data_IF_563214483477
#
_entry.id   IF_563214483477
#
_cell.length_a   1.000
_cell.length_b   1.000
_cell.length_c   1.000
_cell.angle_alpha   90.00
_cell.angle_beta   90.00
_cell.angle_gamma   90.00
#
_symmetry.space_group_name_H-M   'P 1'
#
loop_
_entity.id
_entity.type
_entity.pdbx_description
1 polymer ?
#
# COMPACT_ATOMS: atom_id res chain seq x y z
N UNK A 1 9.92 -10.34 6.49
CA UNK A 1 9.11 -10.67 5.07
C UNK A 1 9.77 -12.14 5.69
N UNK A 2 8.39 -12.98 5.67
CA UNK A 2 8.69 -14.26 6.61
C UNK A 2 8.69 -15.20 4.97
N UNK A 3 7.50 -15.17 3.74
CA UNK A 3 6.88 -15.00 3.01
C UNK A 3 8.11 -15.28 1.78
N UNK A 4 8.81 -13.99 1.36
CA UNK A 4 10.23 -14.12 0.45
C UNK A 4 11.11 -15.01 1.06
N UNK A 5 11.23 -15.49 2.48
CA UNK A 5 12.62 -16.05 2.94
C UNK A 5 12.21 -17.75 2.76
N UNK A 6 10.61 -18.06 2.48
CA UNK A 6 10.55 -19.98 2.08
C UNK A 6 11.20 -20.45 1.45
N UNK A 7 10.86 -19.80 -0.02
CA UNK A 7 11.03 -20.32 -1.14
C UNK A 7 12.50 -20.21 -1.42
N UNK A 8 13.77 -19.76 -0.70
CA UNK A 8 14.90 -19.29 -0.61
C UNK A 8 15.25 -20.12 0.00
N UNK A 9 14.70 -20.39 1.36
CA UNK A 9 14.93 -21.68 2.24
C UNK A 9 14.72 -23.19 1.59
N UNK A 10 13.16 -23.23 0.87
CA UNK A 10 12.86 -24.40 0.55
C UNK A 10 14.31 -24.88 -0.81
N UNK A 11 14.62 -24.03 -1.49
CA UNK A 11 15.72 -23.87 -2.24
C UNK A 11 17.13 -24.86 -1.67
N UNK A 12 17.73 -24.03 -0.48
CA UNK A 12 18.44 -24.58 0.17
C UNK A 12 18.73 -26.03 0.82
N UNK A 13 16.99 -25.93 1.22
CA UNK A 13 16.75 -27.74 1.42
C UNK A 13 16.77 -28.37 0.64
N UNK A 14 16.08 -28.27 -0.55
CA UNK A 14 16.58 -29.47 -2.14
C UNK A 14 18.02 -29.28 -1.55
N UNK A 15 19.30 -28.33 -2.35
CA UNK A 15 20.40 -28.79 -2.49
C UNK A 15 21.20 -29.52 -1.52
N UNK A 16 20.63 -29.33 0.21
CA UNK A 16 21.30 -30.21 1.33
C UNK A 16 20.86 -31.50 1.28
N UNK A 17 19.56 -31.55 0.84
CA UNK A 17 19.22 -33.25 0.72
C UNK A 17 19.56 -33.94 -0.73
N UNK A 18 19.67 -33.48 -1.54
CA UNK A 18 19.91 -33.82 -3.11
C UNK A 18 21.52 -33.98 -3.81
N UNK A 19 22.33 -33.02 -3.45
CA UNK A 19 23.43 -32.49 -3.80
C UNK A 19 24.58 -32.85 -2.85
N UNK A 20 24.40 -32.05 -1.62
CA UNK A 20 25.37 -32.05 -0.47
C UNK A 20 25.46 -33.29 0.60
N UNK A 21 24.36 -33.92 0.79
CA UNK A 21 23.83 -34.61 2.23
C UNK A 21 24.27 -34.23 3.25
N UNK A 22 23.82 -32.73 3.05
CA UNK A 22 24.08 -32.38 4.52
C UNK A 22 23.02 -32.31 5.28
N UNK A 23 22.97 -33.17 6.45
CA UNK A 23 21.50 -33.45 7.24
C UNK A 23 21.59 -32.45 8.29
N UNK A 24 22.66 -32.14 8.97
CA UNK A 24 22.71 -30.93 9.73
C UNK A 24 22.19 -30.07 9.36
N UNK A 25 22.43 -29.53 8.61
CA UNK A 25 22.18 -27.97 7.78
C UNK A 25 20.73 -28.10 7.35
N UNK A 26 19.89 -29.16 6.76
CA UNK A 26 18.81 -29.72 6.35
C UNK A 26 17.88 -29.88 7.66
N UNK A 27 18.41 -30.13 9.21
CA UNK A 27 17.83 -30.18 10.06
C UNK A 27 17.43 -28.47 10.85
N UNK A 28 18.46 -28.00 10.64
CA UNK A 28 19.07 -26.28 10.99
C UNK A 28 17.31 -25.72 10.15
N UNK A 29 17.42 -25.77 8.72
CA UNK A 29 16.98 -25.60 7.71
C UNK A 29 15.35 -25.76 8.15
N UNK A 30 14.72 -27.09 8.28
CA UNK A 30 13.64 -26.77 8.90
C UNK A 30 12.93 -26.31 10.46
N UNK A 31 13.81 -26.30 11.16
CA UNK A 31 13.29 -26.02 12.33
C UNK A 31 12.94 -24.01 12.05
N UNK A 32 14.01 -23.44 10.89
CA UNK A 32 13.86 -22.05 10.51
C UNK A 32 12.55 -21.99 9.66
N UNK A 33 12.31 -23.05 8.78
CA UNK A 33 11.18 -22.86 7.90
C UNK A 33 9.95 -22.86 9.06
N UNK A 34 10.07 -23.71 10.34
CA UNK A 34 8.75 -23.84 11.07
C UNK A 34 8.75 -22.48 11.79
N UNK A 35 9.64 -21.82 12.64
CA UNK A 35 9.92 -20.71 13.13
C UNK A 35 9.21 -19.48 11.85
N UNK A 36 9.70 -19.37 10.29
CA UNK A 36 8.63 -18.66 9.79
C UNK A 36 7.30 -19.08 9.50
N UNK A 37 6.77 -20.39 9.52
CA UNK A 37 5.68 -20.25 9.50
C UNK A 37 4.36 -20.38 10.76
N UNK A 38 5.81 -20.13 11.82
CA UNK A 38 4.51 -19.46 13.35
C UNK A 38 4.72 -18.42 13.15
N UNK A 39 5.70 -17.76 13.19
CA UNK A 39 5.80 -15.91 12.70
C UNK A 39 4.39 -15.13 12.00
N UNK A 40 4.43 -16.22 10.72
CA UNK A 40 3.34 -15.66 10.04
C UNK A 40 2.29 -15.67 10.79
N UNK A 41 1.74 -16.73 11.71
CA UNK A 41 0.67 -16.87 12.05
C UNK A 41 0.09 -16.16 13.50
N UNK A 42 1.65 -16.09 14.26
CA UNK A 42 1.40 -15.63 15.83
C UNK A 42 2.24 -14.05 15.36
N UNK A 43 3.17 -13.48 14.81
CA UNK A 43 3.83 -12.68 14.94
C UNK A 43 3.16 -11.63 14.65
N UNK A 44 3.45 -10.55 15.47
CA UNK A 44 2.76 -8.91 15.26
C UNK A 44 3.61 -8.44 14.30
N UNK A 45 2.14 -8.09 12.89
CA UNK A 45 3.09 -7.57 11.57
C UNK A 45 2.23 -6.41 11.46
N UNK A 46 3.18 -5.38 10.91
CA UNK A 46 2.99 -3.96 10.62
C UNK A 46 2.78 -3.72 9.24
N UNK A 47 1.65 -2.65 8.87
CA UNK A 47 1.09 -2.48 7.85
C UNK A 47 1.75 -1.46 7.66
N UNK A 48 2.53 -1.30 6.38
CA UNK A 48 3.24 -0.31 5.78
C UNK A 48 2.22 0.65 4.60
N UNK A 49 2.57 2.19 5.05
CA UNK A 49 1.38 3.20 4.28
C UNK A 49 2.49 3.00 2.90
N UNK A 50 1.66 3.86 1.92
CA UNK A 50 2.21 4.02 0.61
C UNK A 50 1.86 5.45 0.47
N UNK A 51 2.94 6.41 -0.65
CA UNK A 51 2.40 7.15 -0.75
C UNK A 51 3.20 7.80 -2.00
N UNK A 52 1.97 8.30 -2.58
CA UNK A 52 2.30 8.59 -4.48
C UNK A 52 3.11 10.02 -4.38
N UNK A 53 3.92 10.64 -4.93
CA UNK A 53 5.08 11.04 -4.80
C UNK A 53 5.21 11.76 -6.30
N UNK A 54 4.59 12.81 -6.48
CA UNK A 54 5.09 13.54 -7.83
C UNK A 54 6.19 14.97 -7.82
N UNK A 55 7.05 14.60 -8.61
CA UNK A 55 7.82 15.77 -9.16
C UNK A 55 8.08 16.12 -10.15
N UNK A 56 7.43 17.80 -9.89
CA UNK A 56 6.98 18.97 -11.11
C UNK A 56 8.17 20.27 -11.04
N UNK A 57 8.86 20.47 -12.22
CA UNK A 57 9.46 21.53 -12.56
C UNK A 57 10.75 21.16 -13.19
N UNK A 58 11.48 22.46 -14.24
CA UNK A 58 12.45 21.51 -14.92
C UNK A 58 14.10 22.11 -13.89
N UNK A 59 13.62 22.40 -12.30
CA UNK A 59 14.68 22.79 -11.03
C UNK A 59 15.13 21.45 -10.67
N UNK A 60 14.36 20.16 -10.94
CA UNK A 60 14.47 18.95 -10.23
C UNK A 60 15.52 18.36 -11.54
N UNK A 61 15.91 17.47 -10.90
CA UNK A 61 17.19 16.31 -11.16
C UNK A 61 16.30 15.61 -12.82
N UNK A 62 16.97 15.28 -13.83
CA UNK A 62 15.99 14.49 -14.93
C UNK A 62 15.56 13.44 -14.71
N UNK A 63 15.79 12.62 -13.49
CA UNK A 63 15.53 11.06 -13.28
C UNK A 63 13.85 11.09 -12.41
N UNK A 64 13.97 12.31 -11.83
CA UNK A 64 12.42 12.86 -11.29
C UNK A 64 11.75 13.71 -12.00
N UNK A 65 12.40 14.55 -12.66
CA UNK A 65 11.89 15.75 -13.18
C UNK A 65 10.19 15.19 -14.15
N UNK A 66 9.12 15.72 -13.54
CA UNK A 66 7.67 15.66 -14.18
C UNK A 66 7.41 14.13 -14.49
N UNK A 67 7.83 13.60 -13.00
CA UNK A 67 7.44 12.14 -12.93
C UNK A 67 7.24 11.96 -11.57
N UNK A 68 6.03 10.58 -11.82
CA UNK A 68 5.55 9.85 -10.07
C UNK A 68 6.11 8.37 -9.67
N UNK A 69 6.32 8.72 -8.69
CA UNK A 69 6.61 7.59 -7.46
C UNK A 69 5.57 6.89 -6.21
N UNK A 70 5.60 5.68 -6.35
CA UNK A 70 5.02 5.51 -4.93
C UNK A 70 6.23 4.81 -4.23
N UNK A 71 6.25 5.31 -3.05
CA UNK A 71 6.98 5.34 -1.76
C UNK A 71 6.27 4.07 -0.95
N UNK A 72 7.16 2.95 -0.43
CA UNK A 72 6.53 1.98 0.30
C UNK A 72 7.21 2.91 2.10
N UNK A 73 6.21 3.32 2.66
CA UNK A 73 6.49 3.95 3.68
C UNK A 73 7.34 2.89 4.69
N UNK A 74 7.95 3.51 5.87
CA UNK A 74 8.60 2.86 6.79
C UNK A 74 7.91 2.54 7.89
N UNK A 75 8.31 1.59 8.81
CA UNK A 75 7.36 1.35 9.72
C UNK A 75 6.96 2.42 10.73
N UNK A 76 5.47 2.01 10.63
CA UNK A 76 4.22 3.63 11.24
C UNK A 76 4.97 4.81 11.26
N UNK A 77 5.44 5.07 9.92
CA UNK A 77 5.83 6.32 9.01
C UNK A 77 4.27 6.95 8.98
N UNK A 78 3.78 7.93 9.47
CA UNK A 78 2.93 8.93 8.91
C UNK A 78 3.04 9.79 7.72
N UNK A 79 2.06 10.02 7.32
CA UNK A 79 2.45 10.94 5.99
C UNK A 79 2.99 12.48 6.33
N UNK A 80 3.11 13.28 7.99
CA UNK A 80 4.01 14.53 8.08
C UNK A 80 5.45 13.89 8.23
N UNK A 81 5.23 12.85 8.72
CA UNK A 81 7.32 12.10 9.42
C UNK A 81 7.58 12.19 7.46
N UNK A 82 6.78 11.13 6.36
CA UNK A 82 7.38 10.91 5.37
C UNK A 82 7.76 12.38 4.82
N UNK A 83 6.71 13.22 4.50
CA UNK A 83 7.29 14.52 4.09
C UNK A 83 7.88 15.26 4.31
N UNK A 84 8.69 15.20 5.77
CA UNK A 84 9.27 16.03 6.27
C UNK A 84 10.69 15.56 6.14
N UNK A 85 10.90 13.96 6.35
CA UNK A 85 11.86 13.15 5.30
C UNK A 85 12.28 13.46 3.81
N UNK A 86 11.34 13.44 3.37
CA UNK A 86 11.33 13.77 1.42
C UNK A 86 11.90 15.38 1.00
N UNK A 87 10.79 16.39 2.38
CA UNK A 87 11.83 17.52 2.21
C UNK A 87 13.12 17.82 2.51
N UNK A 88 13.59 17.29 3.57
CA UNK A 88 15.11 17.35 3.81
C UNK A 88 15.95 16.66 2.80
N UNK A 89 15.32 15.85 1.54
CA UNK A 89 16.36 15.05 0.34
C UNK A 89 15.90 16.62 -0.63
N UNK A 90 14.78 17.73 -0.62
CA UNK A 90 14.88 18.60 -1.74
C UNK A 90 14.09 19.84 -0.95
N UNK A 91 15.27 20.59 0.11
CA UNK A 91 14.97 21.49 0.82
C UNK A 91 14.19 22.66 0.00
N UNK A 92 14.79 22.92 -1.18
CA UNK A 92 14.32 23.93 -2.14
C UNK A 92 12.77 23.77 -2.83
N UNK A 93 12.11 22.17 -2.71
CA UNK A 93 11.12 21.83 -3.05
C UNK A 93 9.45 22.98 -2.60
N UNK A 94 8.71 23.36 -3.24
CA UNK A 94 7.69 23.70 -2.74
C UNK A 94 6.69 22.57 -2.44
N UNK A 95 6.19 22.42 -1.33
CA UNK A 95 5.04 21.38 -1.57
C UNK A 95 3.84 22.04 -1.87
N UNK A 96 3.07 21.00 -2.61
CA UNK A 96 1.66 21.59 -3.25
C UNK A 96 0.63 21.35 -2.38
N UNK A 97 -0.37 21.54 -2.19
CA UNK A 97 -1.66 21.73 -1.04
C UNK A 97 -2.50 20.38 -1.73
N UNK A 98 -2.79 20.61 -2.88
CA UNK A 98 -4.15 19.83 -3.56
C UNK A 98 -3.46 18.53 -4.12
N UNK A 99 -4.15 17.52 -4.20
CA UNK A 99 -3.75 16.35 -5.14
C UNK A 99 -4.16 16.33 -7.11
N UNK A 100 -4.85 17.61 -7.37
CA UNK A 100 -5.22 17.43 -8.14
C UNK A 100 -3.71 17.57 -9.49
N UNK A 101 -3.67 16.88 -10.32
CA UNK A 101 -2.85 17.00 -11.33
C UNK A 101 -2.02 18.19 -11.65
N UNK A 102 -0.74 18.72 -11.14
CA UNK A 102 -0.57 20.18 -11.70
C UNK A 102 -0.46 20.10 -13.24
N UNK A 103 -0.73 21.66 -13.39
CA UNK A 103 -0.93 22.09 -14.67
C UNK A 103 0.73 22.16 -15.68
N UNK A 104 0.34 22.55 -16.90
CA UNK A 104 1.30 22.81 -17.73
C UNK A 104 2.37 23.72 -16.97
N UNK A 105 2.20 24.84 -16.19
CA UNK A 105 2.74 26.08 -16.15
C UNK A 105 3.54 25.40 -14.84
N UNK A 106 2.80 24.81 -14.04
CA UNK A 106 3.90 24.17 -12.66
C UNK A 106 5.05 23.04 -13.46
N UNK A 107 4.60 22.26 -14.14
CA UNK A 107 5.63 21.21 -15.12
C UNK A 107 6.71 21.99 -15.35
N UNK A 108 6.50 23.15 -15.99
CA UNK A 108 7.69 23.70 -17.11
C UNK A 108 8.19 24.75 -16.28
N UNK A 109 7.73 25.22 -15.13
CA UNK A 109 8.63 26.31 -14.19
C UNK A 109 9.97 25.81 -13.69
N UNK A 110 10.99 27.00 -13.85
CA UNK A 110 12.11 26.42 -13.19
C UNK A 110 12.12 26.20 -11.50
N UNK A 111 11.16 26.38 -11.01
CA UNK A 111 11.04 25.73 -9.53
C UNK A 111 11.11 24.45 -9.40
N UNK A 112 11.29 23.95 -8.08
CA UNK A 112 10.57 22.83 -7.94
C UNK A 112 9.53 22.42 -7.68
N UNK A 113 8.51 21.38 -7.28
CA UNK A 113 7.31 21.51 -6.87
C UNK A 113 7.52 19.96 -6.54
N UNK A 114 7.09 19.62 -5.26
CA UNK A 114 6.34 18.13 -4.98
C UNK A 114 4.93 17.68 -4.29
N UNK A 115 4.57 16.40 -4.65
CA UNK A 115 3.39 16.92 -4.56
C UNK A 115 2.78 15.14 -4.11
N UNK A 116 2.53 15.13 -2.93
CA UNK A 116 2.64 13.65 -1.77
C UNK A 116 1.20 13.59 -1.30
N UNK A 117 0.58 12.22 -1.58
CA UNK A 117 -0.81 11.70 -1.01
C UNK A 117 -0.62 10.43 -0.41
N UNK A 118 -0.91 9.99 0.31
CA UNK A 118 -1.36 8.87 0.64
C UNK A 118 -2.36 7.95 -0.59
N UNK A 119 -2.11 6.89 -0.54
CA UNK A 119 -2.75 5.60 -1.84
C UNK A 119 -2.56 4.05 -1.28
N UNK A 120 -3.79 3.46 -1.31
CA UNK A 120 -4.07 2.37 -0.88
C UNK A 120 -3.39 1.36 -1.58
N UNK A 121 -3.01 -0.23 -1.68
CA UNK A 121 -2.57 -0.87 -2.09
C UNK A 121 -3.66 -1.63 -2.74
N UNK A 122 -3.54 -1.67 -4.29
CA UNK A 122 -4.78 -2.25 -4.92
C UNK A 122 -4.01 -3.91 -5.50
N UNK A 123 -4.47 -5.29 -4.47
CA UNK A 123 -4.10 -5.98 -4.50
C UNK A 123 -4.88 -7.18 -5.71
N UNK A 124 -4.29 -7.75 -6.28
CA UNK A 124 -4.80 -8.41 -7.51
C UNK A 124 -4.93 -9.73 -7.39
N UNK A 125 -6.23 -10.67 -7.37
CA UNK A 125 -6.39 -11.95 -6.96
C UNK A 125 -5.27 -12.63 -7.50
N UNK A 126 -4.97 -13.32 -6.48
CA UNK A 126 -4.24 -14.75 -6.20
C UNK A 126 -4.76 -16.34 -6.87
N UNK A 127 -4.47 -16.66 -7.89
CA UNK A 127 -4.53 -18.24 -8.46
C UNK A 127 -4.77 -19.20 -7.65
N UNK A 128 -3.58 -19.08 -7.33
CA UNK A 128 -3.57 -20.21 -5.90
C UNK A 128 -4.41 -19.91 -4.36
N UNK A 129 -5.29 -18.97 -4.38
CA UNK A 129 -6.03 -19.05 -3.34
C UNK A 129 -7.20 -19.51 -3.75
N UNK A 130 -7.24 -19.13 -4.93
CA UNK A 130 -8.79 -19.88 -5.74
C UNK A 130 -9.55 -21.21 -5.11
N UNK A 131 -10.62 -21.22 -4.59
CA UNK A 131 -11.19 -22.28 -3.76
C UNK A 131 -10.48 -22.81 -2.49
N UNK A 132 -9.68 -22.08 -2.14
CA UNK A 132 -8.51 -22.45 -0.69
C UNK A 132 -9.51 -21.66 0.05
N UNK A 133 -9.28 -22.01 1.54
CA UNK A 133 -9.90 -21.38 2.88
C UNK A 133 -8.79 -20.49 3.52
N UNK A 134 -7.95 -19.87 3.10
CA UNK A 134 -7.05 -19.21 3.54
C UNK A 134 -6.92 -18.20 4.71
N UNK A 135 -5.99 -18.52 5.62
CA UNK A 135 -6.36 -17.72 6.85
C UNK A 135 -5.66 -16.04 6.57
N UNK A 136 -6.82 -15.36 7.03
CA UNK A 136 -6.63 -13.86 7.07
C UNK A 136 -5.69 -12.98 7.68
N UNK A 137 -4.63 -14.08 8.43
CA UNK A 137 -3.35 -13.30 8.23
C UNK A 137 -2.38 -13.45 7.33
N UNK A 138 -2.39 -14.82 6.55
CA UNK A 138 -1.86 -14.77 5.63
C UNK A 138 -2.72 -13.80 4.10
N UNK A 139 -3.53 -13.85 3.96
CA UNK A 139 -4.26 -12.55 3.00
C UNK A 139 -3.99 -11.49 3.22
N UNK A 140 -4.09 -10.76 4.46
CA UNK A 140 -3.28 -9.27 5.09
C UNK A 140 -2.19 -8.82 4.90
N UNK A 141 -1.07 -10.09 4.81
CA UNK A 141 0.29 -9.89 4.02
C UNK A 141 0.40 -9.68 2.30
N UNK A 142 -0.25 -10.42 1.43
CA UNK A 142 -0.30 -10.35 0.32
C UNK A 142 -1.56 -8.86 -0.59
N UNK A 143 -2.45 -8.77 0.45
CA UNK A 143 -2.96 -7.37 0.54
C UNK A 143 -2.31 -6.01 0.45
N UNK A 144 -1.37 -6.23 1.10
CA UNK A 144 -0.72 -5.25 1.51
C UNK A 144 0.97 -4.76 0.93
N UNK A 145 1.65 -6.63 0.52
CA UNK A 145 2.83 -6.86 0.20
C UNK A 145 2.73 -7.58 -1.03
N UNK A 146 3.56 -7.11 -2.18
CA UNK A 146 3.75 -7.89 -3.66
C UNK A 146 2.73 -7.32 -4.57
N UNK A 147 2.78 -5.48 -4.42
CA UNK A 147 1.67 -5.08 -4.90
C UNK A 147 2.21 -4.08 -5.51
N UNK A 148 1.68 -4.11 -7.17
CA UNK A 148 1.88 -3.25 -8.48
C UNK A 148 0.97 -2.06 -8.51
N UNK A 149 0.03 -2.11 -8.04
CA UNK A 149 -1.21 -1.68 -8.75
C UNK A 149 -1.56 -0.45 -7.04
N UNK A 150 -1.87 0.57 -7.22
CA UNK A 150 -2.37 1.51 -5.89
C UNK A 150 -3.50 2.67 -6.53
N UNK A 151 -3.90 3.28 -5.55
CA UNK A 151 -5.54 3.36 -5.68
C UNK A 151 -5.59 5.44 -5.01
N UNK A 152 -6.06 5.69 -5.81
CA UNK A 152 -6.17 7.27 -5.02
C UNK A 152 -7.45 8.02 -5.63
N UNK A 153 -8.64 7.99 -4.74
CA UNK A 153 -10.04 8.03 -4.82
C UNK A 153 -9.93 9.36 -4.26
N UNK A 154 -10.59 10.30 -5.27
CA UNK A 154 -10.24 11.57 -5.08
C UNK A 154 -12.55 12.47 -5.40
N UNK A 155 -12.81 13.04 -3.94
CA UNK A 155 -13.83 13.44 -3.91
C UNK A 155 -14.38 14.91 -5.19
N UNK A 156 -14.90 14.61 -6.04
CA UNK A 156 -15.68 15.51 -6.72
C UNK A 156 -16.89 16.31 -7.16
N UNK A 157 -17.37 17.31 -6.48
CA UNK A 157 -18.56 17.52 -6.76
C UNK A 157 -19.07 18.38 -8.31
N UNK A 158 -20.18 17.98 -8.39
CA UNK A 158 -20.51 18.27 -9.88
C UNK A 158 -22.09 18.58 -9.51
N UNK A 159 -21.92 19.92 -10.44
CA UNK A 159 -23.39 20.99 -10.12
C UNK A 159 -22.97 21.69 -8.30
N UNK A 160 -24.34 21.79 -8.61
CA UNK A 160 -24.64 22.89 -7.29
C UNK A 160 -24.51 21.82 -6.00
N UNK A 161 -23.62 22.03 -4.58
CA UNK A 161 -23.92 21.57 -3.66
C UNK A 161 -25.23 21.48 -2.73
N UNK A 162 -25.73 20.25 -2.86
CA UNK A 162 -27.27 20.17 -2.27
C UNK A 162 -26.91 20.35 -0.11
N UNK A 163 -26.89 20.97 0.24
CA UNK A 163 -26.73 21.34 1.71
C UNK A 163 -28.19 20.14 2.57
N UNK A 164 -28.76 19.41 1.73
CA UNK A 164 -29.55 18.79 2.66
C UNK A 164 -28.84 17.09 2.19
N UNK A 165 -28.18 16.95 1.12
CA UNK A 165 -27.36 15.70 1.14
C UNK A 165 -26.00 15.89 -0.52
N UNK A 166 -25.10 16.06 0.84
CA UNK A 166 -23.80 16.54 0.09
C UNK A 166 -23.05 15.26 -0.57
N UNK A 167 -24.05 13.87 -0.32
CA UNK A 167 -23.31 12.65 -1.09
C UNK A 167 -24.34 12.47 -2.48
N UNK A 168 -25.50 13.29 -2.79
CA UNK A 168 -25.96 13.29 -3.90
C UNK A 168 -25.21 13.51 -5.41
N UNK A 169 -24.40 14.74 -4.93
CA UNK A 169 -23.78 15.17 -6.56
C UNK A 169 -21.97 15.07 -6.27
N UNK A 170 -21.73 14.03 -5.08
CA UNK A 170 -20.60 13.57 -4.47
C UNK A 170 -19.92 12.20 -5.90
N UNK A 171 -18.94 13.01 -6.55
CA UNK A 171 -18.77 11.94 -7.63
C UNK A 171 -17.02 11.50 -7.05
N UNK A 172 -16.74 10.15 -7.64
CA UNK A 172 -15.31 10.02 -6.98
C UNK A 172 -14.40 9.71 -8.25
N UNK A 173 -13.14 10.80 -8.33
CA UNK A 173 -12.74 10.72 -9.29
C UNK A 173 -11.46 9.55 -8.62
N UNK A 174 -11.49 8.09 -9.64
CA UNK A 174 -10.42 7.22 -9.11
C UNK A 174 -9.40 7.02 -9.82
N UNK A 175 -7.98 7.40 -8.98
CA UNK A 175 -6.73 7.07 -10.29
C UNK A 175 -6.48 5.46 -9.51
N UNK A 176 -5.88 5.03 -10.73
CA UNK A 176 -5.50 3.97 -10.57
C UNK A 176 -3.74 4.12 -11.11
N UNK A 177 -2.29 4.13 -10.14
CA UNK A 177 -1.49 3.71 -10.28
C UNK A 177 -0.72 2.68 -10.44
N UNK A 178 0.16 2.18 -11.96
CA UNK A 178 0.73 0.98 -11.97
C UNK A 178 2.24 1.04 -11.49
N UNK A 179 2.73 0.88 -10.50
CA UNK A 179 4.53 0.60 -11.06
C UNK A 179 5.08 0.22 -11.62
N UNK A 180 6.36 0.07 -11.73
CA UNK A 180 7.42 -0.54 -12.46
C UNK A 180 7.67 -1.71 -12.14
N UNK A 181 7.90 -1.25 -10.97
CA UNK A 181 8.04 -3.02 -9.99
C UNK A 181 6.76 -3.22 -8.83
N UNK A 182 6.67 -4.35 -8.71
CA UNK A 182 5.84 -4.91 -7.23
C UNK A 182 6.66 -3.99 -5.82
N UNK A 183 6.11 -3.95 -4.75
CA UNK A 183 6.29 -3.60 -3.76
C UNK A 183 5.68 -4.32 -2.72
N UNK A 184 6.89 -4.56 -1.69
CA UNK A 184 8.13 -4.34 -2.01
C UNK A 184 9.06 -5.08 -2.63
N UNK A 185 10.51 -3.71 -3.30
CA UNK A 185 11.61 -4.81 -4.25
C UNK A 185 12.36 -4.16 -3.70
N UNK A 186 13.96 -3.93 -4.63
CA UNK A 186 15.16 -3.78 -4.55
C UNK A 186 15.33 -2.58 -3.65
N UNK A 187 13.73 -1.34 -4.39
CA UNK A 187 13.95 0.06 -3.85
C UNK A 187 13.00 0.07 -2.76
N UNK A 188 12.63 1.31 -2.21
CA UNK A 188 11.60 1.77 -1.27
C UNK A 188 10.72 2.30 -2.20
N UNK A 189 10.87 2.76 -3.50
CA UNK A 189 10.03 3.57 -4.23
C UNK A 189 10.19 2.92 -5.46
N UNK A 190 8.93 2.63 -6.71
CA UNK A 190 9.12 2.66 -8.14
C UNK A 190 8.75 3.89 -8.70
N UNK A 191 9.13 3.98 -10.22
CA UNK A 191 8.51 4.59 -10.93
C UNK A 191 6.92 4.72 -11.39
N UNK A 192 5.94 5.52 -11.54
CA UNK A 192 4.42 4.79 -11.82
C UNK A 192 4.73 4.67 -13.84
N UNK A 193 4.54 3.63 -14.06
CA UNK A 193 4.63 3.30 -15.79
C UNK A 193 3.37 3.25 -16.49
N UNK A 194 2.03 3.09 -15.62
CA UNK A 194 0.76 3.72 -15.91
C UNK A 194 0.01 3.89 -15.10
N UNK A 195 -0.89 4.62 -15.93
CA UNK A 195 -1.87 6.20 -14.38
C UNK A 195 -3.46 6.17 -15.79
N UNK A 196 -4.71 5.29 -14.64
CA UNK A 196 -5.72 5.13 -15.38
C UNK A 196 -6.87 6.28 -14.13
N UNK A 197 -7.33 6.50 -14.67
CA UNK A 197 -8.83 7.51 -14.20
C UNK A 197 -9.85 7.20 -14.32
N UNK A 198 -10.54 6.72 -13.50
CA UNK A 198 -11.84 6.39 -13.81
C UNK A 198 -13.16 7.30 -12.72
N UNK A 199 -14.61 7.39 -13.76
CA UNK A 199 -15.26 8.16 -12.37
C UNK A 199 -16.54 6.95 -12.20
N UNK A 200 -16.34 7.62 -10.52
CA UNK A 200 -17.25 6.37 -10.06
C UNK A 200 -18.10 7.08 -9.28
N UNK A 201 -19.77 7.06 -9.60
CA UNK A 201 -21.07 7.57 -9.24
C UNK A 201 -21.17 7.35 -8.01
N UNK A 202 -22.01 8.35 -7.22
CA UNK A 202 -22.18 8.17 -5.83
C UNK A 202 -22.63 6.79 -5.64
N UNK A 203 -23.92 6.48 -5.96
CA UNK A 203 -24.41 4.98 -5.63
C UNK A 203 -23.55 3.79 -5.67
N UNK A 204 -22.80 4.15 -6.88
CA UNK A 204 -21.73 2.74 -6.86
C UNK A 204 -20.67 2.35 -5.44
N UNK A 205 -20.38 4.16 -5.27
CA UNK A 205 -18.90 4.54 -4.54
C UNK A 205 -19.69 4.16 -2.69
N UNK A 206 -20.94 4.59 -2.77
CA UNK A 206 -21.76 3.79 -1.65
C UNK A 206 -21.91 2.77 -1.45
N UNK A 207 -22.11 1.95 -2.28
CA UNK A 207 -22.35 0.62 -2.02
C UNK A 207 -20.84 -0.47 -1.63
N UNK A 208 -19.80 0.40 -2.69
CA UNK A 208 -17.68 -0.60 -2.14
C UNK A 208 -18.12 0.09 -1.01
N UNK A 209 -18.56 1.31 -0.41
CA UNK A 209 -17.55 1.99 0.73
C UNK A 209 -18.63 0.86 2.23
N UNK A 210 -20.02 0.45 2.00
CA UNK A 210 -20.72 -0.44 2.96
C UNK A 210 -20.17 -1.56 3.26
N UNK A 211 -19.68 -2.09 1.75
CA UNK A 211 -19.07 -3.74 1.83
C UNK A 211 -17.87 -3.75 2.11
N UNK A 212 -17.09 -2.98 2.33
CA UNK A 212 -15.95 -2.62 2.44
C UNK A 212 -15.93 -2.64 4.19
N UNK A 213 -16.80 -1.60 4.86
CA UNK A 213 -17.31 -1.32 6.60
C UNK A 213 -17.44 -2.72 6.30
N UNK A 214 -18.75 -3.55 6.18
CA UNK A 214 -19.02 -5.00 6.36
C UNK A 214 -17.65 -6.12 6.60
N UNK A 215 -17.27 -5.77 5.40
CA UNK A 215 -15.88 -6.97 5.88
C UNK A 215 -14.73 -6.60 6.99
N UNK A 216 -15.02 -5.17 6.98
CA UNK A 216 -13.93 -4.69 8.02
C UNK A 216 -14.60 -5.10 10.14
N UNK A 217 -16.11 -5.16 9.56
CA UNK A 217 -16.79 -5.47 11.21
C UNK A 217 -16.82 -7.03 11.15
N UNK A 218 -17.03 -7.69 10.22
CA UNK A 218 -16.87 -8.68 10.51
C UNK A 218 -15.22 -9.42 10.89
N UNK A 219 -14.25 -8.80 10.17
CA UNK A 219 -13.07 -9.26 10.48
C UNK A 219 -12.36 -9.10 12.20
N UNK A 220 -13.21 -7.79 12.70
CA UNK A 220 -12.62 -7.32 13.55
C UNK A 220 -13.58 -8.08 14.93
N UNK A 221 -14.45 -9.23 14.67
CA UNK A 221 -15.45 -9.79 15.36
C UNK A 221 -14.83 -10.78 15.27
N UNK A 222 -14.57 -11.61 14.07
CA UNK A 222 -13.69 -12.28 14.39
C UNK A 222 -12.35 -12.48 15.26
N UNK A 223 -11.73 -11.56 14.64
CA UNK A 223 -10.40 -11.31 16.18
C UNK A 223 -10.48 -11.55 17.44
N UNK A 224 -11.63 -10.56 17.34
CA UNK A 224 -11.74 -10.46 19.44
C UNK A 224 -12.89 -11.85 19.58
N UNK A 225 -13.29 -12.72 18.89
CA UNK A 225 -14.07 -13.89 19.19
C UNK A 225 -12.88 -15.03 19.86
N UNK A 226 -11.89 -14.74 18.99
CA UNK A 226 -10.70 -15.69 18.95
C UNK A 226 -9.80 -15.10 19.83
N UNK A 227 -9.78 -13.47 20.33
CA UNK A 227 -9.23 -13.30 21.51
C UNK A 227 -9.63 -12.26 22.04
N UNK A 228 -10.34 -13.16 23.46
CA UNK A 228 -11.02 -12.51 24.61
C UNK A 228 -10.84 -11.74 25.33
N UNK A 229 -9.46 -11.73 25.80
CA UNK A 229 -8.77 -10.68 26.51
C UNK A 229 -8.07 -9.62 25.80
N UNK A 230 -8.04 -9.39 24.35
CA UNK A 230 -7.65 -8.11 24.10
C UNK A 230 -8.41 -6.72 24.34
N UNK A 231 -8.43 -5.90 24.89
CA UNK A 231 -9.00 -4.62 25.40
C UNK A 231 -9.40 -4.04 24.72
N UNK A 232 -10.55 -3.43 23.77
CA UNK A 232 -11.21 -2.42 22.94
C UNK A 232 -11.10 -1.37 22.94
N UNK A 233 -10.35 -1.06 23.70
CA UNK A 233 -10.31 0.64 24.15
C UNK A 233 -8.31 1.29 23.79
N UNK A 234 -8.64 1.75 22.39
CA UNK A 234 -7.37 2.31 22.24
C UNK A 234 -6.63 3.03 21.12
N UNK A 235 -8.24 2.51 20.13
CA UNK A 235 -8.10 3.39 18.44
C UNK A 235 -9.20 3.94 17.84
N UNK A 236 -9.61 4.83 19.29
CA UNK A 236 -10.71 6.00 18.57
C UNK A 236 -10.45 7.04 19.45
N UNK A 237 -9.57 7.58 19.46
CA UNK A 237 -9.49 9.15 19.91
C UNK A 237 -10.13 9.78 18.63
N UNK A 238 -10.93 10.07 18.53
CA UNK A 238 -11.50 11.24 17.73
C UNK A 238 -11.01 12.21 18.26
N UNK A 239 -10.23 13.20 17.88
CA UNK A 239 -10.20 14.77 17.68
C UNK A 239 -9.94 15.16 16.59
#
# INVERSE_FOLDING_TARGET
CWEEGIPLLLELMKRYRLQVFNYKKLSESHRQLAIFYENILKGERYKHEYFRVGFYGHGLPLFVRNKVFIYRGLEYESIPAFTQRLQAEFPHAKLLSHNTPPDDVTRSADEQFIQICAVKPLAEPRSEFDGVEVDERILKYYNNNQIKKFILDRPVHRGQIDKDNEFKNLWIERIIYTTECELPGILKWFEVSEQVTEQVCPPKYACETVQINIQQIRHMTAHYKSNPKVNIVGKYRFK
#
